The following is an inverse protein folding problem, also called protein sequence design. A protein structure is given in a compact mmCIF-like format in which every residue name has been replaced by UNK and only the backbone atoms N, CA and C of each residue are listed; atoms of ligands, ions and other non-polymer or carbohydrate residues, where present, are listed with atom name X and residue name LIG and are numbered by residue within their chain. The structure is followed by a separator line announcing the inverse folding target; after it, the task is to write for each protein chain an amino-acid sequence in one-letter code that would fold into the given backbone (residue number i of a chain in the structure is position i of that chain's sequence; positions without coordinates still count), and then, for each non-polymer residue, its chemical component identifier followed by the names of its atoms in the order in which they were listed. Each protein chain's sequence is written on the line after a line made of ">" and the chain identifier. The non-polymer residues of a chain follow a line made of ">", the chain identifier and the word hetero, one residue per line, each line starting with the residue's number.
data_IF_887997340959
#
_entry.id   IF_887997340959
#
_cell.length_a   1.000
_cell.length_b   1.000
_cell.length_c   1.000
_cell.angle_alpha   90.00
_cell.angle_beta   90.00
_cell.angle_gamma   90.00
#
_symmetry.space_group_name_H-M   'P 1'
#
loop_
_entity.id
_entity.type
_entity.pdbx_description
1 polymer ?
#
# COMPACT_ATOMS: atom_id res chain seq x y z
N UNK A 1 -6.09 7.47 7.27
CA UNK A 1 -5.84 8.45 7.68
C UNK A 1 -4.13 8.89 7.51
N UNK A 2 -3.77 8.04 8.71
CA UNK A 2 -2.05 8.09 8.82
C UNK A 2 -1.63 8.78 8.03
N UNK A 3 -1.92 7.68 6.58
CA UNK A 3 -0.67 7.34 5.88
C UNK A 3 -0.76 8.87 4.66
N UNK A 4 -1.54 9.30 4.90
CA UNK A 4 -1.87 10.80 4.77
C UNK A 4 -0.33 11.95 4.82
N UNK A 5 -0.45 11.85 6.63
CA UNK A 5 0.50 12.78 7.63
C UNK A 5 2.15 12.15 7.35
N UNK A 6 1.96 10.79 7.44
CA UNK A 6 2.83 9.99 7.69
C UNK A 6 3.77 9.27 6.10
N UNK A 7 3.44 9.76 5.48
CA UNK A 7 3.87 9.40 3.94
C UNK A 7 4.80 9.94 3.81
N UNK A 8 4.84 11.72 3.86
CA UNK A 8 5.73 12.66 3.45
C UNK A 8 7.19 11.86 4.36
N UNK A 9 7.01 11.69 5.16
CA UNK A 9 7.89 11.25 6.71
C UNK A 9 8.40 10.04 6.22
N UNK A 10 7.55 8.75 5.46
CA UNK A 10 8.06 8.01 5.06
C UNK A 10 9.17 8.10 3.62
N UNK A 11 8.67 8.60 2.95
CA UNK A 11 9.15 9.37 1.56
C UNK A 11 10.57 10.58 1.69
N UNK A 12 10.79 10.86 2.70
CA UNK A 12 11.75 11.69 2.68
C UNK A 12 12.95 10.57 3.75
N UNK A 13 12.37 9.75 4.95
CA UNK A 13 13.31 8.73 4.92
C UNK A 13 14.21 7.30 4.11
N UNK A 14 13.35 7.09 3.16
CA UNK A 14 13.64 6.15 1.99
C UNK A 14 14.47 7.03 1.04
N UNK A 15 14.72 8.51 0.71
CA UNK A 15 15.52 9.41 -0.14
C UNK A 15 16.83 9.27 0.77
N UNK A 16 17.11 9.65 2.10
CA UNK A 16 17.71 10.31 2.88
C UNK A 16 18.60 9.46 3.43
N UNK A 17 17.99 8.62 4.35
CA UNK A 17 18.58 7.33 4.49
C UNK A 17 18.53 5.89 4.43
N UNK A 18 19.72 4.88 4.76
CA UNK A 18 19.96 3.68 4.49
C UNK A 18 18.48 3.11 3.99
N UNK A 19 17.83 2.56 2.95
CA UNK A 19 16.70 1.87 2.50
C UNK A 19 16.67 0.58 3.50
N UNK A 20 17.60 -0.31 3.54
CA UNK A 20 17.54 -1.84 4.56
C UNK A 20 17.10 -1.06 5.80
N UNK A 21 17.85 -0.20 6.67
CA UNK A 21 17.78 0.49 7.88
C UNK A 21 16.16 0.98 8.08
N UNK A 22 15.68 1.53 7.05
CA UNK A 22 14.25 2.24 6.97
C UNK A 22 13.30 1.26 6.77
N UNK A 23 13.72 0.37 5.93
CA UNK A 23 12.61 -0.86 5.92
C UNK A 23 12.68 -1.96 7.10
N UNK A 24 13.65 -2.23 7.74
CA UNK A 24 13.88 -3.18 8.80
C UNK A 24 13.11 -2.16 9.75
N UNK A 25 13.15 -0.88 10.67
CA UNK A 25 12.60 -0.40 11.41
C UNK A 25 11.12 -0.07 11.25
N UNK A 26 10.43 -0.30 9.72
CA UNK A 26 9.01 -0.18 10.07
C UNK A 26 8.47 -1.44 10.20
N UNK A 27 9.14 -2.53 9.57
CA UNK A 27 8.80 -4.00 10.08
C UNK A 27 8.73 -4.07 11.30
N UNK A 28 9.88 -3.86 11.92
CA UNK A 28 10.21 -4.45 13.42
C UNK A 28 9.15 -3.82 14.02
N UNK A 29 8.18 -2.70 13.87
CA UNK A 29 7.59 -1.85 14.85
C UNK A 29 6.24 -2.28 14.47
N UNK A 30 6.19 -2.51 13.20
CA UNK A 30 4.34 -3.53 13.00
C UNK A 30 4.74 -4.82 13.01
N UNK A 31 5.34 -5.80 13.57
CA UNK A 31 5.91 -6.52 14.31
C UNK A 31 5.37 -6.61 16.18
N UNK A 32 6.67 -5.65 16.30
CA UNK A 32 6.16 -5.29 17.67
C UNK A 32 4.36 -4.83 18.30
N UNK A 33 4.16 -4.00 17.65
CA UNK A 33 2.73 -3.77 17.83
C UNK A 33 1.63 -5.00 17.48
N UNK A 34 1.89 -5.73 16.01
CA UNK A 34 1.27 -6.77 16.01
C UNK A 34 1.39 -7.76 17.15
N UNK A 35 2.46 -8.12 17.87
CA UNK A 35 2.71 -8.74 18.48
C UNK A 35 1.84 -8.34 20.12
N UNK A 36 1.83 -7.23 20.71
CA UNK A 36 1.19 -6.61 21.70
C UNK A 36 0.10 -6.86 21.55
N UNK A 37 -0.81 -6.93 20.15
CA UNK A 37 -2.22 -7.04 19.69
C UNK A 37 -2.48 -8.60 20.48
N UNK A 38 -1.67 -9.12 19.50
CA UNK A 38 -2.01 -10.57 19.53
C UNK A 38 -1.85 -11.26 20.99
N UNK A 39 -0.80 -10.77 22.20
CA UNK A 39 -0.82 -10.84 23.49
C UNK A 39 -2.04 -10.78 24.38
N UNK A 40 -2.59 -8.93 23.94
CA UNK A 40 -4.24 -8.36 24.61
C UNK A 40 -5.07 -9.45 24.38
N UNK A 41 -5.10 -9.51 22.74
CA UNK A 41 -6.36 -10.46 22.59
C UNK A 41 -6.47 -11.76 23.41
N UNK A 42 -5.21 -12.62 23.33
CA UNK A 42 -4.53 -13.95 23.85
C UNK A 42 -5.15 -14.10 25.04
N UNK A 43 -5.19 -12.71 26.02
CA UNK A 43 -5.39 -12.66 27.49
C UNK A 43 -6.76 -12.00 27.78
N UNK A 44 -7.65 -11.81 26.55
CA UNK A 44 -9.14 -11.23 26.60
C UNK A 44 -9.08 -9.48 27.13
N UNK A 45 -7.93 -8.70 27.69
CA UNK A 45 -7.54 -7.68 27.98
C UNK A 45 -8.05 -6.33 26.17
N UNK A 46 -8.39 -6.95 25.64
CA UNK A 46 -8.21 -5.87 24.34
C UNK A 46 -9.79 -4.93 25.08
N UNK A 47 -9.37 -3.73 24.40
CA UNK A 47 -10.08 -2.95 24.48
C UNK A 47 -9.88 -1.86 22.70
N UNK A 48 -11.18 -1.09 22.68
CA UNK A 48 -11.01 -0.26 21.41
C UNK A 48 -9.68 0.66 21.31
N UNK A 49 -9.33 1.08 22.55
CA UNK A 49 -8.50 2.01 22.51
C UNK A 49 -6.89 1.27 22.12
N UNK A 50 -6.78 0.28 22.52
CA UNK A 50 -6.10 -0.90 21.92
C UNK A 50 -5.75 -0.91 20.39
N UNK A 51 -6.83 -1.49 20.08
CA UNK A 51 -6.90 -1.59 18.74
C UNK A 51 -7.12 -0.18 17.85
N UNK A 52 -7.64 1.22 18.25
CA UNK A 52 -7.36 2.35 17.09
C UNK A 52 -5.74 2.47 17.65
N UNK A 53 -5.04 2.41 18.69
CA UNK A 53 -3.46 2.38 18.72
C UNK A 53 -2.62 2.09 17.93
N UNK A 54 -2.70 0.48 17.89
CA UNK A 54 -2.25 -0.08 16.96
C UNK A 54 -2.37 -0.38 15.68
N UNK A 55 -4.13 0.20 15.22
CA UNK A 55 -3.66 0.29 13.91
C UNK A 55 -3.49 1.97 13.50
N UNK A 56 -3.05 2.61 13.95
CA UNK A 56 -2.34 4.03 13.64
C UNK A 56 -1.00 3.37 13.81
N UNK A 57 -0.22 2.92 14.87
CA UNK A 57 0.82 2.60 14.45
C UNK A 57 1.09 1.87 13.86
N UNK A 58 0.63 0.71 13.29
CA UNK A 58 0.81 -0.24 11.99
C UNK A 58 0.72 0.42 10.92
N UNK A 59 -0.14 1.23 10.93
CA UNK A 59 -0.36 2.40 9.77
C UNK A 59 0.54 3.33 9.65
N UNK A 60 1.15 3.96 10.57
CA UNK A 60 2.45 4.59 10.23
C UNK A 60 3.85 3.83 9.84
N UNK A 61 4.22 2.73 10.75
CA UNK A 61 4.73 1.93 9.78
C UNK A 61 4.48 1.39 8.29
N UNK A 62 3.40 1.14 8.08
CA UNK A 62 3.17 0.75 6.29
C UNK A 62 3.59 2.24 5.56
N UNK A 63 3.17 3.28 6.40
CA UNK A 63 3.44 4.88 5.35
C UNK A 63 5.01 5.02 5.42
N UNK A 64 5.37 4.23 6.15
CA UNK A 64 7.64 4.32 5.52
C UNK A 64 7.84 3.36 5.11
N UNK A 65 7.18 2.36 5.04
CA UNK A 65 7.72 0.96 4.63
C UNK A 65 7.47 0.89 3.01
N UNK A 66 5.93 1.41 2.54
CA UNK A 66 5.52 1.59 0.98
C UNK A 66 6.51 2.21 0.26
N UNK A 67 6.60 4.18 0.47
CA UNK A 67 8.15 4.52 -0.53
C UNK A 67 9.31 3.75 -0.66
N UNK A 68 9.56 3.34 0.85
CA UNK A 68 11.62 2.91 0.87
C UNK A 68 11.30 1.46 -0.31
N UNK A 69 10.13 0.98 0.13
CA UNK A 69 10.27 -0.37 -1.10
C UNK A 69 10.24 -0.07 -2.07
N UNK A 70 9.36 0.98 -2.59
CA UNK A 70 9.15 1.44 -4.45
C UNK A 70 10.78 1.67 -4.27
N UNK A 71 11.90 2.56 -3.82
CA UNK A 71 12.72 2.77 -3.60
C UNK A 71 13.51 1.48 -3.49
N UNK A 72 13.49 0.54 -2.89
CA UNK A 72 14.54 -0.49 -3.33
C UNK A 72 14.21 -1.00 -4.47
N UNK A 73 13.41 -1.71 -4.67
CA UNK A 73 12.99 -1.87 -6.38
C UNK A 73 14.43 -1.59 -7.79
N UNK A 74 14.89 -0.51 -7.77
CA UNK A 74 15.31 -0.09 -8.83
C UNK A 74 16.32 -0.30 -8.46
N UNK A 75 16.88 -0.62 -7.09
CA UNK A 75 18.21 -0.76 -6.92
C UNK A 75 18.72 -2.30 -6.96
N UNK A 76 17.72 -3.35 -6.50
CA UNK A 76 17.99 -4.35 -6.65
C UNK A 76 18.02 -4.95 -8.00
N UNK A 77 16.98 -4.56 -8.38
CA UNK A 77 16.74 -4.83 -9.94
C UNK A 77 17.46 -4.02 -11.16
N UNK A 78 17.92 -4.43 -12.37
CA UNK A 78 18.69 -3.76 -13.64
C UNK A 78 17.54 -2.80 -14.26
N UNK A 79 17.84 -1.91 -14.65
CA UNK A 79 16.73 -0.99 -15.72
C UNK A 79 15.58 -1.49 -16.84
N UNK A 80 16.69 -2.35 -17.34
CA UNK A 80 15.85 -3.27 -18.33
C UNK A 80 14.60 -4.58 -17.83
N UNK A 81 15.08 -4.69 -16.61
CA UNK A 81 14.32 -5.88 -16.08
C UNK A 81 13.29 -5.14 -14.97
N UNK A 82 13.35 -3.51 -14.70
CA UNK A 82 12.29 -2.82 -13.88
C UNK A 82 10.75 -3.15 -14.29
N UNK A 83 10.41 -3.39 -15.63
CA UNK A 83 8.99 -3.36 -15.78
C UNK A 83 8.62 -5.13 -15.20
N UNK A 84 9.36 -5.83 -15.38
CA UNK A 84 9.04 -7.01 -14.75
C UNK A 84 8.79 -7.46 -13.66
N UNK A 85 9.57 -6.65 -12.61
CA UNK A 85 9.89 -6.66 -11.16
C UNK A 85 8.37 -5.42 -10.75
N UNK A 86 7.97 -4.63 -11.59
CA UNK A 86 7.04 -4.18 -11.12
C UNK A 86 5.33 -4.42 -11.43
N UNK A 87 5.21 -5.52 -12.58
CA UNK A 87 4.37 -6.68 -12.94
C UNK A 87 4.65 -7.74 -11.54
N UNK A 88 5.38 -8.19 -11.47
CA UNK A 88 5.41 -9.58 -10.38
C UNK A 88 5.15 -8.84 -8.66
N UNK A 89 5.69 -7.60 -8.73
CA UNK A 89 5.18 -6.89 -7.74
C UNK A 89 3.31 -6.63 -7.38
N UNK A 90 3.07 -6.24 -8.51
CA UNK A 90 1.67 -5.90 -8.49
C UNK A 90 0.89 -7.17 -8.63
N UNK A 91 1.44 -8.49 -9.33
CA UNK A 91 0.68 -9.86 -9.38
C UNK A 91 0.64 -10.27 -7.81
N UNK A 92 2.30 -9.86 -6.79
CA UNK A 92 2.12 -10.39 -5.69
C UNK A 92 0.78 -9.95 -4.77
N UNK A 93 0.70 -8.18 -4.97
CA UNK A 93 -0.07 -7.68 -4.00
C UNK A 93 -1.64 -7.97 -4.60
N UNK A 94 -1.84 -8.47 -5.97
CA UNK A 94 -2.94 -8.68 -6.06
C UNK A 94 -3.39 -10.24 -5.43
N UNK A 95 -2.43 -11.01 -5.49
CA UNK A 95 -2.60 -12.19 -5.07
C UNK A 95 -2.67 -12.14 -3.55
N UNK A 96 -2.10 -11.36 -2.46
CA UNK A 96 -1.65 -11.39 -1.07
C UNK A 96 -3.80 -10.65 -0.82
N UNK A 97 -4.03 -9.47 -1.58
CA UNK A 97 -5.64 -9.49 -1.67
C UNK A 97 -6.17 -10.52 -1.33
N UNK A 98 -6.66 -11.69 -2.63
CA UNK A 98 -7.57 -12.21 -2.64
C UNK A 98 -6.55 -13.54 -1.44
N UNK A 99 -5.50 -14.14 -1.08
CA UNK A 99 -4.84 -15.35 -0.23
C UNK A 99 -5.08 -14.58 1.56
N UNK A 100 -5.01 -13.37 1.40
CA UNK A 100 -5.34 -12.90 2.76
C UNK A 100 -6.53 -13.03 3.08
N UNK A 101 -7.70 -13.10 3.19
CA UNK A 101 -8.90 -12.85 3.63
C UNK A 101 -8.86 -14.87 3.55
N UNK A 102 -8.65 -15.01 2.27
CA UNK A 102 -8.89 -16.79 2.28
C UNK A 102 -8.09 -17.50 3.61
N UNK A 103 -7.07 -17.42 3.71
CA UNK A 103 -5.79 -17.55 4.74
C UNK A 103 -6.25 -17.07 5.96
N UNK A 104 -7.01 -16.08 6.22
CA UNK A 104 -7.53 -15.75 7.66
C UNK A 104 -8.98 -16.02 7.94
N UNK A 105 -10.06 -16.50 7.06
CA UNK A 105 -11.11 -17.26 7.32
C UNK A 105 -10.68 -18.53 7.46
N UNK A 106 -9.95 -19.75 6.58
CA UNK A 106 -9.26 -20.58 7.26
C UNK A 106 -8.59 -20.84 8.71
N UNK A 107 -7.76 -20.13 8.51
CA UNK A 107 -7.48 -19.97 10.18
C UNK A 107 -8.40 -19.66 11.52
N UNK A 108 -9.74 -18.42 11.09
CA UNK A 108 -10.70 -18.35 11.89
C UNK A 108 -11.37 -19.94 11.91
N UNK A 109 -11.54 -20.67 10.66
CA UNK A 109 -12.52 -21.60 11.18
C UNK A 109 -11.93 -23.09 11.76
N UNK A 110 -10.22 -23.17 11.97
CA UNK A 110 -9.85 -24.29 12.53
C UNK A 110 -9.27 -23.81 14.45
N UNK A 111 -9.29 -22.06 14.22
CA UNK A 111 -8.55 -21.83 15.56
C UNK A 111 -9.85 -21.37 16.17
N UNK A 112 -9.56 -21.95 18.39
CA UNK A 112 -10.27 -21.77 19.04
C UNK A 112 -10.34 -20.28 19.24
N UNK A 113 -9.89 -19.22 19.12
CA UNK A 113 -9.30 -18.39 19.06
C UNK A 113 -9.02 -17.29 17.99
N UNK A 114 -9.53 -15.79 17.93
CA UNK A 114 -8.98 -15.36 16.45
C UNK A 114 -7.32 -14.75 16.88
N UNK A 115 -7.24 -14.57 17.89
CA UNK A 115 -5.25 -14.42 18.36
C UNK A 115 -4.46 -14.71 17.76
N UNK A 116 -4.66 -16.04 16.68
CA UNK A 116 -4.74 -16.83 15.79
C UNK A 116 -3.91 -15.71 14.71
N UNK A 117 -4.68 -15.17 14.39
CA UNK A 117 -4.71 -14.67 12.93
C UNK A 117 -4.03 -13.78 13.24
N UNK A 118 -3.47 -12.98 14.57
CA UNK A 118 -3.05 -11.93 14.32
C UNK A 118 -1.25 -12.71 14.90
N UNK A 119 -1.31 -13.79 15.30
CA UNK A 119 0.03 -14.83 15.65
C UNK A 119 0.50 -15.19 14.23
N UNK A 120 -0.25 -15.35 12.93
CA UNK A 120 0.17 -15.42 11.30
C UNK A 120 0.84 -14.14 11.02
N UNK A 121 -0.24 -13.31 11.35
CA UNK A 121 0.67 -11.74 10.67
C UNK A 121 1.75 -11.47 11.63
N UNK A 122 2.11 -11.82 12.99
CA UNK A 122 3.44 -11.27 13.03
C UNK A 122 4.27 -12.31 12.47
N UNK A 123 4.09 -13.36 12.52
CA UNK A 123 4.98 -13.88 11.76
C UNK A 123 5.32 -14.06 10.20
N UNK A 124 4.40 -13.21 9.60
CA UNK A 124 4.52 -12.83 8.17
C UNK A 124 5.97 -11.73 8.43
N UNK A 125 5.68 -10.75 9.12
CA UNK A 125 6.56 -9.70 9.92
C UNK A 125 7.94 -10.41 10.08
N UNK A 126 8.07 -11.29 10.71
CA UNK A 126 9.41 -11.85 11.65
C UNK A 126 10.04 -12.67 10.01
N UNK A 127 9.39 -12.66 8.91
CA UNK A 127 9.57 -13.82 8.12
C UNK A 127 10.53 -12.65 7.16
N UNK A 128 9.55 -11.35 7.27
CA UNK A 128 9.90 -10.45 5.96
C UNK A 128 11.46 -9.25 6.40
N UNK A 129 11.09 -9.33 7.94
CA UNK A 129 12.68 -9.35 8.57
C UNK A 129 13.69 -9.60 8.03
N UNK A 130 13.75 -10.91 8.40
CA UNK A 130 15.00 -12.02 8.15
C UNK A 130 15.13 -11.65 6.36
N UNK A 131 13.93 -11.65 5.38
CA UNK A 131 14.07 -11.50 4.17
C UNK A 131 15.14 -10.14 3.68
N UNK A 132 14.51 -9.13 4.78
CA UNK A 132 15.28 -7.74 4.65
C UNK A 132 16.68 -8.00 5.18
N UNK A 133 17.01 -8.38 5.87
CA UNK A 133 18.46 -8.71 7.07
C UNK A 133 19.10 -9.03 6.10
N UNK A 134 18.82 -10.00 5.14
CA UNK A 134 19.87 -10.77 3.78
C UNK A 134 20.18 -9.67 2.59
N UNK A 135 19.19 -9.02 2.91
CA UNK A 135 19.58 -8.10 1.59
C UNK A 135 21.33 -6.90 1.75
N UNK A 136 21.70 -6.64 0.51
CA UNK A 136 22.77 -6.16 0.86
C UNK A 136 22.32 -4.58 1.22
N UNK A 137 23.37 -3.82 1.64
CA UNK A 137 23.32 -2.73 1.83
C UNK A 137 22.50 -1.38 0.74
N UNK A 138 21.61 -1.15 0.84
CA UNK A 138 21.16 -0.16 0.19
C UNK A 138 21.36 1.39 0.27
N UNK A 139 22.39 2.08 -0.16
CA UNK A 139 22.98 3.36 0.39
C UNK A 139 21.38 4.16 -0.64
N UNK A 140 21.13 5.19 0.50
CA UNK A 140 20.27 6.34 -0.57
C UNK A 140 20.77 7.09 -1.35
N UNK A 141 20.64 7.31 -2.82
CA UNK A 141 21.33 8.94 -2.74
C UNK A 141 21.17 9.74 -2.07
N UNK A 142 22.34 10.12 -1.74
CA UNK A 142 22.39 11.65 -0.46
C UNK A 142 22.40 12.47 -1.50
N UNK A 143 20.83 12.53 -1.71
CA UNK A 143 20.20 14.33 -2.02
C UNK A 143 20.49 14.89 -0.71
N UNK A 144 20.92 16.04 -0.23
CA UNK A 144 20.99 16.85 1.45
C UNK A 144 19.77 17.73 1.38
N UNK A 145 18.36 17.11 1.37
CA UNK A 145 17.19 17.64 1.53
C UNK A 145 16.96 16.92 2.96
N UNK A 146 17.33 18.60 3.94
CA UNK A 146 16.98 18.52 4.97
C UNK A 146 15.64 19.00 5.08
N UNK A 147 14.50 17.38 5.69
CA UNK A 147 12.96 17.51 5.94
C UNK A 147 12.22 18.58 6.54
N UNK A 148 13.06 19.62 7.38
CA UNK A 148 12.33 20.98 7.98
C UNK A 148 13.38 21.90 8.32
N UNK A 149 14.44 22.16 7.31
CA UNK A 149 15.22 23.49 7.32
C UNK A 149 14.49 24.64 6.56
N UNK A 150 13.70 23.89 5.43
CA UNK A 150 13.23 25.28 4.71
C UNK A 150 11.85 24.68 3.78
N UNK A 151 10.68 24.45 4.65
CA UNK A 151 9.31 24.69 4.35
C UNK A 151 9.20 25.08 3.22
N UNK A 152 9.74 26.19 3.27
CA UNK A 152 10.05 27.59 2.11
C UNK A 152 10.71 26.95 0.78
N UNK A 153 11.55 26.24 0.72
CA UNK A 153 12.45 25.67 -0.27
C UNK A 153 11.55 24.82 -0.93
N UNK A 154 10.52 24.08 0.02
CA UNK A 154 10.02 22.66 -0.61
C UNK A 154 8.60 23.13 -0.91
N UNK A 155 8.04 24.50 -0.57
CA UNK A 155 7.06 25.33 -1.23
C UNK A 155 7.50 26.13 -2.64
N UNK A 156 8.76 26.44 -2.46
CA UNK A 156 9.45 27.10 -3.82
C UNK A 156 9.44 25.45 -5.12
N UNK A 157 10.01 24.52 -4.19
CA UNK A 157 9.75 23.64 -5.21
C UNK A 157 8.83 22.48 -5.40
N UNK A 158 7.63 23.41 -5.29
CA UNK A 158 6.53 22.73 -5.83
C UNK A 158 5.97 23.75 -6.64
N UNK A 159 6.25 24.82 -5.83
CA UNK A 159 5.70 25.88 -6.87
C UNK A 159 6.41 25.92 -8.27
N UNK A 160 8.00 26.14 -8.40
CA UNK A 160 8.57 25.32 -9.41
C UNK A 160 7.90 24.44 -10.35
N UNK A 161 7.65 23.31 -9.71
CA UNK A 161 7.25 21.97 -10.42
C UNK A 161 6.10 22.26 -10.88
N UNK A 162 5.02 22.86 -10.09
CA UNK A 162 3.77 23.45 -10.44
C UNK A 162 3.89 23.93 -12.17
N UNK A 163 4.37 25.28 -12.18
CA UNK A 163 4.64 26.52 -12.94
C UNK A 163 5.41 25.62 -14.28
N UNK A 164 6.23 24.87 -14.12
CA UNK A 164 7.01 24.35 -15.12
C UNK A 164 6.79 22.48 -15.97
N UNK A 165 5.51 22.44 -15.17
CA UNK A 165 4.94 20.67 -15.22
C UNK A 165 3.09 20.65 -14.94
N UNK A 166 2.61 21.36 -15.22
CA UNK A 166 1.09 21.96 -14.59
C UNK A 166 0.26 20.57 -15.20
N UNK A 167 0.88 19.96 -15.78
CA UNK A 167 0.03 18.85 -16.63
C UNK A 167 0.58 17.56 -15.21
N UNK A 168 1.67 17.45 -14.88
CA UNK A 168 1.58 16.74 -13.88
C UNK A 168 1.07 16.68 -12.89
N UNK A 169 0.40 17.82 -12.29
CA UNK A 169 -0.02 18.54 -10.99
C UNK A 169 -1.34 18.16 -11.16
N UNK A 170 -1.91 18.11 -12.26
CA UNK A 170 -3.01 17.76 -12.43
C UNK A 170 -3.91 16.32 -12.92
N UNK A 171 -2.46 15.13 -13.17
CA UNK A 171 -2.41 14.10 -12.84
C UNK A 171 -2.51 13.49 -11.38
N UNK A 172 -1.42 14.24 -10.45
CA UNK A 172 -1.39 13.80 -9.25
C UNK A 172 -2.50 14.27 -8.43
N UNK A 173 -3.15 15.22 -8.72
CA UNK A 173 -4.33 15.56 -7.89
C UNK A 173 -5.78 14.58 -8.49
N UNK A 174 -5.74 14.79 -10.21
CA UNK A 174 -7.00 13.93 -10.42
C UNK A 174 -7.31 12.80 -10.25
N UNK A 175 -5.64 12.09 -10.20
CA UNK A 175 -5.80 10.60 -9.55
C UNK A 175 -5.84 10.43 -8.53
N UNK A 176 -5.46 11.63 -7.53
CA UNK A 176 -5.54 11.53 -6.22
C UNK A 176 -7.51 11.13 -5.70
N UNK A 177 -7.95 12.21 -6.26
CA UNK A 177 -9.52 12.44 -6.18
C UNK A 177 -9.85 11.50 -6.57
N UNK A 178 -10.05 10.62 -7.79
CA UNK A 178 -10.49 9.23 -8.21
C UNK A 178 -9.93 8.60 -7.26
N UNK A 179 -8.80 8.28 -6.56
CA UNK A 179 -8.97 6.78 -6.10
C UNK A 179 -9.61 7.02 -4.68
N UNK A 180 -9.91 8.34 -4.09
CA UNK A 180 -10.07 8.55 -3.02
C UNK A 180 -12.02 8.03 -3.27
N UNK A 181 -12.84 8.17 -4.46
CA UNK A 181 -13.76 8.24 -4.86
C UNK A 181 -14.18 6.52 -4.64
N UNK A 182 -13.17 5.90 -5.64
CA UNK A 182 -13.41 4.96 -5.96
C UNK A 182 -12.78 3.62 -4.80
N UNK A 183 -12.08 4.24 -4.15
CA UNK A 183 -11.65 3.73 -2.64
C UNK A 183 -12.59 3.90 -1.61
N UNK A 184 -13.71 4.29 -1.41
CA UNK A 184 -14.66 4.96 -0.76
C UNK A 184 -15.53 3.98 -0.93
N UNK A 185 -15.90 4.42 -2.46
CA UNK A 185 -17.13 3.52 -3.09
C UNK A 185 -17.07 1.81 -2.90
N UNK A 186 -15.75 0.96 -3.36
CA UNK A 186 -15.72 -0.11 -2.91
C UNK A 186 -15.68 -0.38 -1.50
N UNK A 187 -15.04 0.20 -0.84
CA UNK A 187 -14.75 -0.35 0.54
C UNK A 187 -16.16 -0.23 1.73
N UNK A 188 -17.29 0.75 0.90
CA UNK A 188 -18.09 1.43 1.80
C UNK A 188 -19.29 0.66 1.43
N UNK A 189 -19.45 0.18 0.36
CA UNK A 189 -20.91 -0.26 -0.62
C UNK A 189 -20.94 -1.54 -0.31
N UNK A 190 -19.69 -2.33 -0.74
CA UNK A 190 -19.50 -4.01 -0.68
C UNK A 190 -19.95 -4.18 0.82
N UNK A 191 -19.09 -3.69 1.96
CA UNK A 191 -19.74 -3.90 3.22
C UNK A 191 -21.57 -3.61 3.78
N UNK A 192 -21.89 -2.48 2.85
CA UNK A 192 -23.21 -1.89 3.22
C UNK A 192 -24.04 -3.49 2.27
N UNK A 193 -23.73 -4.02 1.44
CA UNK A 193 -24.28 -4.83 0.63
C UNK A 193 -24.46 -5.88 1.05
N UNK A 194 -23.62 -6.47 2.11
CA UNK A 194 -23.42 -7.75 2.72
C UNK A 194 -24.81 -7.55 3.87
N UNK A 195 -24.29 -6.18 4.62
CA UNK A 195 -25.34 -5.52 5.76
C UNK A 195 -27.29 -5.53 5.27
N UNK A 196 -27.17 -5.42 4.31
CA UNK A 196 -28.88 -5.50 3.80
C UNK A 196 -29.35 -6.26 2.70
N UNK A 197 -28.70 -7.95 3.29
CA UNK A 197 -29.33 -9.02 3.04
C UNK A 197 -28.92 -9.79 1.96
N UNK A 198 -28.36 -9.31 0.74
CA UNK A 198 -27.57 -10.28 -0.68
C UNK A 198 -26.38 -10.86 0.02
N UNK A 199 -26.43 -11.36 0.61
CA UNK A 199 -25.31 -12.56 0.94
C UNK A 199 -24.32 -12.74 0.68
N UNK A 200 -23.26 -13.11 1.50
CA UNK A 200 -21.66 -12.57 1.83
C UNK A 200 -20.90 -13.63 -0.17
N UNK A 201 -21.56 -14.61 -0.52
CA UNK A 201 -21.90 -15.20 -2.00
C UNK A 201 -21.66 -13.98 -3.16
N UNK A 202 -22.28 -12.63 -3.01
CA UNK A 202 -22.79 -12.10 -4.15
C UNK A 202 -21.44 -10.84 -4.14
N UNK A 203 -20.91 -10.59 -2.95
CA UNK A 203 -19.56 -9.84 -2.29
C UNK A 203 -18.99 -10.48 -2.93
N UNK A 204 -18.74 -11.65 -2.88
CA UNK A 204 -17.50 -12.54 -3.36
C UNK A 204 -17.05 -12.64 -4.50
N UNK A 205 -18.05 -12.54 -5.32
CA UNK A 205 -18.33 -12.88 -7.15
C UNK A 205 -17.76 -10.92 -7.30
N UNK A 206 -18.20 -9.92 -6.75
CA UNK A 206 -17.68 -8.71 -7.18
C UNK A 206 -15.76 -8.73 -6.85
N UNK A 207 -15.44 -9.21 -5.51
CA UNK A 207 -13.81 -8.99 -5.84
C UNK A 207 -13.50 -10.13 -6.74
N UNK A 208 -14.18 -11.49 -6.81
CA UNK A 208 -13.50 -12.43 -7.83
C UNK A 208 -13.64 -11.66 -9.21
N UNK A 209 -14.54 -11.34 -10.06
CA UNK A 209 -14.32 -10.20 -10.74
C UNK A 209 -13.25 -9.22 -11.17
N UNK A 210 -13.22 -8.15 -9.89
CA UNK A 210 -12.53 -7.08 -9.59
C UNK A 210 -10.99 -7.63 -9.47
N UNK A 211 -10.40 -8.65 -8.94
CA UNK A 211 -9.64 -9.31 -8.68
C UNK A 211 -9.04 -9.84 -10.45
N UNK A 212 -10.35 -10.65 -11.21
CA UNK A 212 -9.35 -11.03 -12.48
C UNK A 212 -9.53 -9.88 -13.52
N UNK A 213 -9.98 -8.95 -13.56
CA UNK A 213 -9.97 -7.28 -14.31
C UNK A 213 -8.67 -6.80 -13.85
N UNK A 214 -7.97 -6.86 -12.59
CA UNK A 214 -6.80 -6.18 -12.76
C UNK A 214 -5.54 -7.07 -12.71
N UNK A 215 -5.86 -8.69 -13.00
CA UNK A 215 -4.65 -9.33 -13.72
C UNK A 215 -4.65 -9.10 -14.75
N UNK A 216 -5.78 -8.97 -16.01
CA UNK A 216 -5.82 -8.99 -17.07
C UNK A 216 -5.47 -7.73 -17.57
N UNK A 217 -5.89 -6.38 -16.91
CA UNK A 217 -5.43 -5.33 -17.39
C UNK A 217 -3.83 -5.05 -16.80
N UNK A 218 -3.49 -5.76 -15.96
CA UNK A 218 -2.14 -5.39 -15.76
C UNK A 218 -0.85 -6.30 -16.59
N UNK A 219 -1.83 -7.48 -17.58
CA UNK A 219 -0.93 -8.28 -18.79
C UNK A 219 -1.03 -7.57 -19.84
N UNK A 220 -2.04 -6.73 -20.14
CA UNK A 220 -2.67 -6.21 -21.22
C UNK A 220 -2.15 -4.56 -21.23
N UNK A 221 -1.66 -3.84 -19.95
CA UNK A 221 -1.34 -2.57 -19.72
C UNK A 221 0.34 -2.78 -20.85
N UNK A 222 1.36 -3.43 -20.61
CA UNK A 222 2.64 -3.75 -21.05
C UNK A 222 2.57 -3.56 -22.44
N UNK A 223 1.32 -4.08 -23.67
CA UNK A 223 1.53 -4.44 -24.45
C UNK A 223 0.63 -3.27 -25.24
N UNK A 224 -0.48 -2.28 -24.70
CA UNK A 224 -1.35 -1.46 -25.31
C UNK A 224 -0.44 0.12 -24.75
N UNK A 225 0.42 0.52 -23.70
CA UNK A 225 0.56 1.35 -23.42
C UNK A 225 2.46 1.57 -23.66
N UNK A 226 2.71 1.85 -24.48
CA UNK A 226 4.73 2.31 -24.05
C UNK A 226 4.71 3.47 -24.10
N UNK A 227 3.88 5.06 -24.27
CA UNK A 227 4.11 6.01 -24.05
C UNK A 227 2.96 6.37 -22.74
N UNK A 228 3.39 6.80 -21.51
CA UNK A 228 2.30 7.21 -20.64
C UNK A 228 2.65 9.13 -21.16
N UNK A 229 1.61 9.48 -21.09
CA UNK A 229 1.08 11.25 -21.40
C UNK A 229 -0.06 11.52 -20.19
N UNK A 230 0.24 12.50 -19.33
CA UNK A 230 -1.09 12.82 -18.77
C UNK A 230 -2.39 12.99 -19.27
N UNK A 231 -2.61 13.25 -20.35
CA UNK A 231 -3.81 13.59 -20.95
C UNK A 231 -4.55 11.81 -21.41
N UNK A 232 -3.19 10.62 -21.53
CA UNK A 232 -3.83 9.57 -21.78
C UNK A 232 -4.79 8.75 -20.41
N UNK A 233 -3.76 9.33 -19.58
CA UNK A 233 -3.83 8.70 -17.97
C UNK A 233 -5.26 9.10 -17.66
N UNK A 234 -5.59 10.47 -17.73
CA UNK A 234 -6.88 11.12 -17.12
C UNK A 234 -7.99 10.53 -18.38
N UNK A 235 -7.73 10.55 -19.60
CA UNK A 235 -8.81 9.78 -20.24
C UNK A 235 -9.14 8.13 -19.57
N UNK A 236 -8.26 7.65 -19.28
CA UNK A 236 -8.80 6.04 -18.56
C UNK A 236 -9.35 6.26 -17.33
N UNK A 237 -8.86 7.58 -16.54
CA UNK A 237 -9.88 7.37 -15.50
C UNK A 237 -11.29 7.93 -15.79
N UNK A 238 -11.30 8.97 -16.57
CA UNK A 238 -12.77 9.18 -17.05
C UNK A 238 -13.65 7.96 -17.57
N UNK A 239 -13.27 6.86 -18.39
CA UNK A 239 -13.39 5.82 -18.89
C UNK A 239 -13.55 5.04 -17.67
N UNK A 240 -13.02 4.72 -16.81
CA UNK A 240 -12.73 3.70 -15.62
C UNK A 240 -14.57 4.47 -14.70
N UNK A 241 -14.33 5.60 -14.67
CA UNK A 241 -15.66 6.47 -14.14
C UNK A 241 -16.45 5.90 -14.40
N UNK A 242 -16.97 5.76 -15.89
CA UNK A 242 -18.45 6.09 -17.00
C UNK A 242 -18.89 4.61 -16.66
N UNK A 243 -18.01 3.45 -16.93
CA UNK A 243 -18.03 1.78 -16.73
C UNK A 243 -18.33 2.26 -15.42
N UNK A 244 -18.34 2.46 -13.90
CA UNK A 244 -18.16 2.87 -12.73
C UNK A 244 -19.54 2.76 -12.64
N UNK A 245 -20.41 4.04 -13.23
CA UNK A 245 -21.55 4.62 -12.96
C UNK A 245 -23.35 3.74 -13.88
N UNK A 246 -22.62 2.87 -14.60
CA UNK A 246 -23.42 2.22 -15.97
C UNK A 246 -23.55 0.29 -15.20
#
# INVERSE_FOLDING_TARGET
>A
MPFLFFGPIGGWLADNKDIKNTLLFSEIVRLIVTCLLFISYFYENINIYILILSSVLTTIGRSIFQPSFRTAIPKIVSNKNLGYANSISQIAEEMAMVLGPLICSFILSIAVNKSWVLMFNAITYFLSILIIFNLSKLDARKKKYLMFQNIQDTCLSLDYLYRVNNKLFIVIIGSGICILFTGSVLRFIIPAVTVLGKGEIFTSYIFSLMAFGTIIGGLIYNKCVNIVTPNKLMFFWVVYGVILFV
#
